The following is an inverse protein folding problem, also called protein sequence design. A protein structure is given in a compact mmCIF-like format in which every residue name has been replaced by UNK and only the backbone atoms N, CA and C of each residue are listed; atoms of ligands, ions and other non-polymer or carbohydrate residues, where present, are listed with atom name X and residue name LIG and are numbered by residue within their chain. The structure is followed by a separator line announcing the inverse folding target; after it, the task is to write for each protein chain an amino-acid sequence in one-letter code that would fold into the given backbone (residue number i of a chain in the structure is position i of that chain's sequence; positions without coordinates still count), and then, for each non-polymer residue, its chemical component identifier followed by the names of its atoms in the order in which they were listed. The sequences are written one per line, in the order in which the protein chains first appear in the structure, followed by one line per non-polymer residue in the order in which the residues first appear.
data_IF_133891122019
#
_entry.id   IF_133891122019
#
_cell.length_a   1.000
_cell.length_b   1.000
_cell.length_c   1.000
_cell.angle_alpha   90.00
_cell.angle_beta   90.00
_cell.angle_gamma   90.00
#
_symmetry.space_group_name_H-M   'P 1'
#
loop_
_entity.id
_entity.type
_entity.pdbx_description
1 polymer ?
#
# COMPACT_ATOMS: atom_id res chain seq x y z
N UNK A 1 27.94 4.73 1.24
CA UNK A 1 27.32 3.99 1.03
C UNK A 1 25.97 4.10 -0.44
N UNK A 2 26.13 3.70 -1.58
CA UNK A 2 25.20 3.75 -2.55
C UNK A 2 24.34 2.67 -2.55
N UNK A 3 22.63 2.97 -3.01
CA UNK A 3 21.76 2.34 -2.40
C UNK A 3 20.75 2.33 -3.85
N UNK A 4 20.54 1.23 -4.28
CA UNK A 4 20.02 1.10 -5.38
C UNK A 4 18.16 0.68 -5.11
N UNK A 5 17.42 1.33 -5.07
CA UNK A 5 15.98 1.38 -4.85
C UNK A 5 15.25 0.47 -5.93
N UNK A 6 14.39 -0.37 -6.00
CA UNK A 6 14.14 -1.05 -7.52
C UNK A 6 12.45 -1.05 -7.24
N UNK A 7 11.79 -0.83 -8.08
CA UNK A 7 10.25 -0.81 -8.26
C UNK A 7 9.94 -0.74 -9.89
N UNK A 8 8.64 -1.33 -10.26
CA UNK A 8 8.38 -1.42 -11.25
C UNK A 8 7.77 -0.26 -12.29
N UNK A 9 7.65 0.70 -11.18
CA UNK A 9 7.32 2.54 -11.46
C UNK A 9 7.87 3.39 -10.22
N UNK A 10 7.79 4.59 -10.34
CA UNK A 10 8.11 5.96 -9.27
C UNK A 10 6.34 6.13 -9.39
N UNK A 11 4.95 5.42 -9.68
CA UNK A 11 3.63 6.14 -9.52
C UNK A 11 3.26 6.82 -8.33
N UNK A 12 2.38 7.14 -8.37
CA UNK A 12 1.90 8.33 -7.22
C UNK A 12 0.56 7.68 -6.47
N UNK A 13 0.98 5.91 -6.09
CA UNK A 13 0.21 5.86 -5.39
C UNK A 13 0.69 4.15 -5.05
N UNK A 14 0.20 3.64 -3.60
CA UNK A 14 0.39 2.25 -3.18
C UNK A 14 2.21 2.33 -2.95
N UNK A 15 3.02 1.17 -3.26
CA UNK A 15 4.13 0.83 -3.11
C UNK A 15 5.23 1.36 -3.40
N UNK A 16 4.62 2.21 -5.14
CA UNK A 16 4.95 3.45 -5.84
C UNK A 16 5.39 3.98 -5.02
N UNK A 17 4.35 4.67 -4.43
CA UNK A 17 4.62 6.09 -3.72
C UNK A 17 5.32 6.01 -2.58
N UNK A 18 5.43 5.17 -2.07
CA UNK A 18 6.15 4.91 -0.34
C UNK A 18 7.89 4.70 -0.82
N UNK A 19 8.15 3.91 -1.87
CA UNK A 19 9.41 4.00 -2.58
C UNK A 19 10.13 5.04 -2.87
N UNK A 20 9.19 5.55 -3.62
CA UNK A 20 9.33 7.10 -3.89
C UNK A 20 10.01 7.72 -2.87
N UNK A 21 9.04 8.08 -2.06
CA UNK A 21 9.29 8.90 -0.56
C UNK A 21 10.29 8.71 -0.02
N UNK A 22 10.44 7.08 -0.21
CA UNK A 22 11.71 6.25 0.85
C UNK A 22 13.31 7.22 0.12
N UNK A 23 13.05 6.84 -0.99
CA UNK A 23 14.48 7.22 -2.24
C UNK A 23 14.14 8.90 -1.99
N UNK A 24 13.60 9.78 -1.48
CA UNK A 24 13.74 11.36 -1.37
C UNK A 24 14.09 11.41 -0.11
N UNK A 25 13.60 10.85 0.92
CA UNK A 25 14.57 10.54 2.11
C UNK A 25 15.67 10.26 2.79
N UNK A 26 16.17 8.86 1.68
CA UNK A 26 17.31 8.75 1.82
C UNK A 26 18.50 9.68 0.71
N UNK A 27 17.85 10.16 -0.02
CA UNK A 27 19.42 11.10 -0.95
C UNK A 27 20.16 12.24 0.25
N UNK A 28 19.37 12.81 1.48
CA UNK A 28 20.19 13.68 2.23
C UNK A 28 20.57 13.33 3.19
N UNK A 29 21.14 11.46 2.97
CA UNK A 29 21.71 10.49 4.25
C UNK A 29 23.00 9.72 3.58
N UNK A 30 22.74 9.32 2.01
CA UNK A 30 23.32 8.30 1.26
C UNK A 30 23.17 8.38 -0.37
N UNK A 31 24.28 8.01 -1.30
CA UNK A 31 23.99 7.89 -2.26
C UNK A 31 22.49 7.12 -2.85
N UNK A 32 21.74 7.54 -2.93
CA UNK A 32 20.34 6.61 -3.45
C UNK A 32 19.68 6.88 -4.67
N UNK A 33 19.77 6.21 -5.70
CA UNK A 33 19.31 5.76 -6.70
C UNK A 33 18.04 5.07 -7.15
N UNK A 34 17.01 5.79 -8.02
CA UNK A 34 15.98 4.19 -7.89
C UNK A 34 15.69 3.84 -9.53
N UNK A 35 15.95 2.57 -9.47
CA UNK A 35 15.58 1.94 -10.75
C UNK A 35 14.11 1.76 -10.97
N UNK A 36 13.48 2.10 -11.89
CA UNK A 36 12.00 1.68 -12.36
C UNK A 36 11.76 1.46 -13.77
N UNK A 37 10.90 0.48 -13.95
CA UNK A 37 10.53 -0.16 -15.46
C UNK A 37 9.67 0.97 -15.88
N UNK A 38 8.63 1.92 -15.57
CA UNK A 38 8.22 3.03 -15.52
C UNK A 38 8.39 4.21 -14.74
N UNK A 39 9.00 5.17 -15.95
CA UNK A 39 9.58 6.68 -14.91
C UNK A 39 8.28 7.59 -15.90
N UNK A 40 7.57 8.22 -14.50
CA UNK A 40 6.55 9.10 -14.54
C UNK A 40 7.60 10.39 -14.07
N UNK A 41 8.07 10.44 -13.45
CA UNK A 41 8.50 11.85 -12.44
C UNK A 41 9.73 12.00 -13.53
N UNK A 42 9.49 13.76 -13.39
CA UNK A 42 11.18 14.74 -13.65
C UNK A 42 12.16 14.42 -12.97
N UNK A 43 12.40 13.23 -11.80
CA UNK A 43 13.46 13.28 -11.21
C UNK A 43 14.65 12.78 -11.61
N UNK A 44 15.52 13.42 -11.74
CA UNK A 44 17.25 12.96 -12.56
C UNK A 44 17.72 11.85 -11.52
N UNK A 45 17.42 11.52 -10.38
CA UNK A 45 18.06 10.69 -9.39
C UNK A 45 16.99 8.85 -9.80
N UNK A 46 15.97 9.36 -10.53
CA UNK A 46 14.97 8.31 -11.15
C UNK A 46 15.84 7.36 -12.23
N UNK A 47 16.51 6.26 -12.76
CA UNK A 47 16.57 5.68 -13.73
C UNK A 47 15.86 4.87 -14.80
N UNK A 48 15.25 4.59 -15.48
CA UNK A 48 14.86 4.09 -16.41
C UNK A 48 15.42 3.05 -17.37
N UNK A 49 15.18 1.99 -18.61
CA UNK A 49 15.78 1.45 -19.07
C UNK A 49 14.91 2.73 -20.56
N UNK A 50 15.81 2.75 -21.69
CA UNK A 50 15.66 3.88 -22.40
C UNK A 50 15.91 3.18 -23.73
N UNK A 51 14.69 3.88 -24.88
CA UNK A 51 15.03 3.39 -25.94
C UNK A 51 13.18 2.76 -26.45
N UNK A 52 13.12 2.74 -27.36
CA UNK A 52 11.82 2.34 -28.42
C UNK A 52 11.21 1.01 -27.94
N UNK A 53 12.69 0.26 -27.86
CA UNK A 53 11.98 -1.47 -27.64
C UNK A 53 12.14 -1.70 -26.34
N UNK A 54 12.77 -1.34 -25.34
CA UNK A 54 12.55 -0.90 -23.97
C UNK A 54 11.02 -0.63 -23.45
N UNK A 55 11.14 0.46 -23.98
CA UNK A 55 9.10 1.11 -23.66
C UNK A 55 8.23 0.28 -24.59
N UNK A 56 8.88 -0.31 -25.23
CA UNK A 56 7.61 -1.36 -26.02
C UNK A 56 7.51 -2.91 -24.81
N UNK A 57 8.42 -3.60 -24.63
CA UNK A 57 8.57 -4.13 -23.07
C UNK A 57 8.10 -3.77 -22.18
N UNK A 58 7.98 -2.81 -21.58
CA UNK A 58 7.13 -2.47 -20.56
C UNK A 58 6.08 -2.52 -20.74
N UNK A 59 5.63 -1.72 -21.76
CA UNK A 59 4.23 -1.59 -21.64
C UNK A 59 3.36 -3.42 -22.20
N UNK A 60 3.93 -4.13 -23.00
CA UNK A 60 3.55 -5.46 -22.98
C UNK A 60 3.79 -6.31 -22.18
N UNK A 61 4.87 -5.80 -21.16
CA UNK A 61 4.99 -7.29 -20.37
C UNK A 61 4.01 -7.46 -19.28
N UNK A 62 3.17 -6.30 -18.52
CA UNK A 62 1.82 -6.64 -17.75
C UNK A 62 1.31 -7.59 -18.34
N UNK A 63 0.46 -6.96 -19.51
CA UNK A 63 -0.03 -8.36 -20.37
C UNK A 63 0.32 -9.70 -20.68
N UNK A 64 1.59 -9.74 -21.37
CA UNK A 64 2.38 -10.94 -21.23
C UNK A 64 2.69 -11.59 -19.72
N UNK A 65 2.91 -11.09 -18.33
CA UNK A 65 2.79 -11.81 -17.57
C UNK A 65 1.61 -12.47 -17.30
N UNK A 66 0.57 -11.96 -17.41
CA UNK A 66 -1.07 -12.42 -17.32
C UNK A 66 -1.36 -13.73 -18.14
N UNK A 67 -0.72 -14.23 -19.39
CA UNK A 67 -0.67 -14.94 -19.99
C UNK A 67 -1.16 -15.91 -18.93
N UNK A 68 -0.49 -16.84 -18.13
CA UNK A 68 -0.78 -18.18 -17.71
C UNK A 68 -2.15 -18.43 -16.89
N UNK A 69 -2.50 -16.90 -16.43
CA UNK A 69 -4.07 -16.83 -15.95
C UNK A 69 -5.01 -16.66 -16.69
N UNK A 70 -4.96 -16.93 -18.09
CA UNK A 70 -5.77 -17.31 -18.96
C UNK A 70 -6.53 -18.60 -18.96
N UNK A 71 -5.38 -19.82 -18.38
CA UNK A 71 -6.34 -21.50 -18.25
C UNK A 71 -7.26 -21.16 -16.90
N UNK A 72 -7.22 -19.81 -16.31
CA UNK A 72 -8.20 -19.83 -15.15
C UNK A 72 -9.45 -19.35 -15.19
N UNK A 73 -10.71 -19.26 -16.39
CA UNK A 73 -11.13 -18.55 -16.79
C UNK A 73 -12.27 -18.03 -15.37
N UNK A 74 -12.41 -19.16 -14.57
CA UNK A 74 -13.24 -18.41 -13.55
C UNK A 74 -12.49 -17.96 -12.28
N UNK A 75 -11.31 -17.62 -12.85
CA UNK A 75 -10.38 -16.90 -11.18
C UNK A 75 -11.04 -15.15 -10.71
N UNK A 76 -11.05 -14.99 -9.76
CA UNK A 76 -11.25 -14.05 -8.71
C UNK A 76 -10.91 -12.69 -9.70
N UNK A 77 -11.11 -11.55 -9.93
CA UNK A 77 -10.67 -10.77 -10.68
C UNK A 77 -9.46 -9.92 -9.92
N UNK A 78 -8.89 -10.41 -8.93
CA UNK A 78 -7.80 -9.97 -7.96
C UNK A 78 -6.58 -9.77 -8.64
N UNK A 79 -5.63 -8.99 -7.88
CA UNK A 79 -3.84 -9.05 -8.02
C UNK A 79 -3.41 -9.65 -8.10
N UNK A 80 -2.48 -10.20 -9.40
CA UNK A 80 -2.08 -11.98 -9.20
C UNK A 80 -1.27 -11.42 -10.01
N UNK A 81 0.02 -11.95 -9.87
CA UNK A 81 1.33 -11.39 -10.90
C UNK A 81 2.45 -13.06 -10.74
N UNK A 82 2.77 -13.36 -11.83
CA UNK A 82 3.50 -14.43 -12.39
C UNK A 82 5.26 -14.17 -12.16
N UNK A 83 5.66 -13.17 -12.82
CA UNK A 83 6.86 -12.94 -13.15
C UNK A 83 7.81 -14.12 -13.46
N UNK A 84 7.53 -14.50 -14.73
CA UNK A 84 7.86 -15.38 -15.46
C UNK A 84 8.50 -15.15 -16.48
N UNK A 85 8.44 -13.77 -17.22
CA UNK A 85 9.41 -12.92 -17.90
C UNK A 85 10.80 -12.62 -18.05
N UNK A 86 11.32 -12.78 -18.98
CA UNK A 86 13.22 -12.77 -18.75
C UNK A 86 12.97 -11.00 -18.68
N UNK A 87 14.13 -10.40 -17.85
CA UNK A 87 14.02 -9.24 -17.55
C UNK A 87 15.62 -8.84 -17.55
N UNK A 88 15.91 -7.64 -17.63
CA UNK A 88 17.74 -6.94 -17.70
C UNK A 88 17.99 -6.26 -16.48
N UNK A 89 17.01 -6.20 -15.74
CA UNK A 89 17.66 -5.07 -14.08
C UNK A 89 18.33 -5.76 -13.57
N UNK A 90 18.92 -6.65 -13.33
CA UNK A 90 20.15 -7.56 -12.75
C UNK A 90 21.31 -6.72 -13.63
N UNK A 91 21.41 -6.60 -15.06
CA UNK A 91 22.46 -5.76 -15.64
C UNK A 91 22.02 -4.00 -15.71
N UNK A 92 21.31 -3.88 -15.71
CA UNK A 92 20.98 -2.27 -14.85
C UNK A 92 21.46 -1.91 -13.57
N UNK A 93 21.06 -2.88 -12.60
CA UNK A 93 21.67 -2.52 -11.27
C UNK A 93 23.36 -2.91 -10.97
N UNK A 94 23.85 -4.02 -11.96
CA UNK A 94 25.29 -3.76 -12.60
C UNK A 94 25.67 -2.33 -12.63
N UNK A 95 25.14 -1.77 -13.76
CA UNK A 95 25.76 -0.49 -14.33
C UNK A 95 25.57 0.34 -12.65
N UNK A 96 24.70 0.12 -12.26
CA UNK A 96 24.59 1.18 -11.61
C UNK A 96 25.50 1.04 -9.65
N UNK A 97 26.17 -0.45 -10.20
CA UNK A 97 27.06 -0.73 -8.94
C UNK A 97 26.94 -0.26 -7.53
N UNK A 98 25.21 -0.53 -6.95
CA UNK A 98 25.46 -0.34 -5.61
C UNK A 98 26.01 -1.41 -4.59
N UNK A 99 26.01 -0.62 -3.30
CA UNK A 99 26.42 -1.53 -2.45
C UNK A 99 25.46 -2.51 -1.45
N UNK A 100 24.23 -2.00 -1.63
CA UNK A 100 22.93 -2.74 -1.54
C UNK A 100 21.68 -2.61 -1.75
N UNK A 101 21.19 -3.12 -2.13
CA UNK A 101 19.97 -3.46 -3.44
C UNK A 101 18.23 -3.16 -2.12
N UNK A 102 17.57 -2.34 -2.08
CA UNK A 102 16.17 -2.07 -1.36
C UNK A 102 15.30 -2.37 -2.86
N UNK A 103 14.54 -3.62 -2.95
CA UNK A 103 13.83 -3.87 -3.68
C UNK A 103 12.20 -3.86 -3.54
N UNK A 104 11.48 -2.96 -3.73
CA UNK A 104 10.05 -2.58 -3.58
C UNK A 104 9.27 -3.72 -4.44
N UNK A 105 8.37 -2.57 -4.44
CA UNK A 105 7.21 -3.84 -5.69
C UNK A 105 7.90 -3.99 -7.08
N UNK A 106 8.07 -4.80 -7.10
CA UNK A 106 8.78 -5.32 -8.43
C UNK A 106 7.94 -6.24 -9.68
N UNK A 107 6.85 -6.27 -9.75
CA UNK A 107 5.76 -7.17 -10.51
C UNK A 107 5.31 -6.62 -11.40
N UNK A 108 4.33 -6.98 -12.21
CA UNK A 108 3.52 -6.56 -13.62
C UNK A 108 5.15 -7.28 -14.57
N UNK A 109 5.32 -7.76 -14.26
CA UNK A 109 6.22 -8.52 -15.99
C UNK A 109 8.04 -8.08 -15.69
N UNK A 110 8.36 -7.01 -14.40
CA UNK A 110 9.02 -6.23 -14.11
C UNK A 110 10.50 -6.82 -14.07
N UNK A 111 10.51 -7.68 -12.85
CA UNK A 111 11.61 -8.79 -12.16
C UNK A 111 10.89 -9.63 -12.35
N UNK A 112 11.87 -10.93 -12.66
CA UNK A 112 11.41 -12.00 -12.76
C UNK A 112 12.17 -12.86 -11.55
N UNK A 113 10.93 -13.85 -11.07
CA UNK A 113 11.71 -14.39 -9.85
C UNK A 113 13.00 -15.36 -9.78
N UNK A 114 13.61 -15.59 -10.69
CA UNK A 114 14.81 -15.99 -10.58
C UNK A 114 15.99 -15.25 -10.86
N UNK A 115 15.78 -14.13 -11.13
CA UNK A 115 16.67 -13.06 -11.52
C UNK A 115 17.06 -12.32 -10.18
N UNK A 116 15.97 -12.32 -9.22
CA UNK A 116 16.34 -12.02 -8.15
C UNK A 116 17.73 -12.79 -7.45
N UNK A 117 17.50 -13.89 -7.50
CA UNK A 117 19.42 -14.73 -6.98
C UNK A 117 20.02 -14.38 -7.61
N UNK A 118 20.15 -13.67 -8.44
CA UNK A 118 21.33 -13.27 -9.90
C UNK A 118 22.26 -11.66 -9.09
N UNK A 119 21.39 -11.45 -8.26
CA UNK A 119 21.77 -9.81 -7.84
C UNK A 119 23.04 -9.41 -7.40
N UNK A 120 23.61 -10.63 -6.73
CA UNK A 120 25.29 -10.52 -6.35
C UNK A 120 25.60 -9.42 -5.29
N UNK A 121 24.56 -8.93 -4.59
CA UNK A 121 24.54 -7.47 -3.71
C UNK A 121 23.47 -8.08 -2.05
N UNK A 122 23.63 -7.55 -0.98
CA UNK A 122 22.95 -7.83 0.51
C UNK A 122 21.24 -6.64 -0.32
N UNK A 123 20.40 -7.90 -0.27
CA UNK A 123 19.16 -7.50 -0.33
C UNK A 123 18.17 -7.21 0.68
N UNK A 124 17.97 -5.99 0.71
CA UNK A 124 16.89 -5.79 1.93
C UNK A 124 15.53 -5.80 0.80
N UNK A 125 14.64 -6.26 1.38
CA UNK A 125 12.92 -6.14 0.37
C UNK A 125 12.16 -5.86 1.34
N UNK A 126 11.45 -4.61 0.98
CA UNK A 126 10.42 -4.13 1.26
C UNK A 126 8.76 -4.52 1.16
N UNK A 127 8.30 -5.06 1.53
CA UNK A 127 7.04 -5.82 0.93
C UNK A 127 5.96 -4.98 1.08
N UNK A 128 5.36 -4.46 0.20
CA UNK A 128 4.02 -3.55 0.29
C UNK A 128 2.91 -4.80 0.24
N UNK A 129 2.80 -5.93 0.09
CA UNK A 129 1.67 -6.70 -0.09
C UNK A 129 2.34 -8.21 0.20
N UNK A 130 1.12 -9.53 -0.08
CA UNK A 130 1.73 -10.82 0.18
C UNK A 130 2.64 -11.61 -0.89
N UNK A 131 2.85 -11.17 -2.09
CA UNK A 131 3.10 -11.71 -3.60
C UNK A 131 4.70 -12.00 -3.12
N UNK A 132 5.32 -11.55 -2.18
CA UNK A 132 6.61 -12.22 -2.05
C UNK A 132 6.54 -13.38 -1.35
N UNK A 133 5.28 -13.86 -0.65
CA UNK A 133 5.77 -15.30 0.13
C UNK A 133 4.96 -15.84 -0.21
N UNK A 134 3.31 -15.99 -0.99
CA UNK A 134 2.52 -16.71 -1.60
C UNK A 134 2.77 -17.20 -2.95
N UNK A 135 1.90 -18.00 -3.58
CA UNK A 135 2.09 -18.48 -5.11
C UNK A 135 1.67 -17.48 -6.30
N UNK A 136 1.31 -16.64 -5.85
CA UNK A 136 1.25 -15.14 -7.14
C UNK A 136 0.23 -13.94 -6.45
N UNK A 137 -0.55 -14.56 -5.55
CA UNK A 137 -1.80 -13.51 -4.74
C UNK A 137 -1.27 -12.03 -4.39
N UNK A 138 -1.62 -11.40 -4.26
CA UNK A 138 -0.96 -10.06 -3.35
C UNK A 138 -1.82 -10.01 -2.47
N UNK A 139 -2.84 -10.43 -2.09
CA UNK A 139 -3.52 -10.54 -0.73
C UNK A 139 -4.22 -12.05 -0.89
N UNK A 140 -3.79 -12.65 0.27
CA UNK A 140 -4.31 -14.34 0.39
C UNK A 140 -6.05 -14.22 0.91
N UNK A 141 -6.86 -13.30 1.22
CA UNK A 141 -7.97 -13.08 2.54
C UNK A 141 -7.98 -13.99 3.23
N UNK A 142 -8.77 -15.43 3.34
CA UNK A 142 -9.14 -16.49 4.49
C UNK A 142 -8.18 -17.29 3.98
N UNK A 143 -7.52 -17.07 3.07
CA UNK A 143 -6.67 -18.49 2.33
C UNK A 143 -5.24 -18.43 3.02
N UNK A 144 -4.61 -19.29 4.37
CA UNK A 144 -3.38 -19.54 4.56
C UNK A 144 -2.17 -20.93 4.17
N UNK A 145 -2.73 -21.18 2.63
CA UNK A 145 -1.82 -22.19 1.83
C UNK A 145 -0.17 -21.64 1.57
N UNK A 146 0.05 -20.64 1.88
CA UNK A 146 1.14 -19.57 1.76
C UNK A 146 1.92 -20.27 2.81
N UNK A 147 1.12 -20.55 4.20
CA UNK A 147 2.43 -21.44 5.24
C UNK A 147 2.51 -22.43 5.04
N UNK A 148 2.71 -23.29 3.78
CA UNK A 148 3.14 -23.99 3.29
C UNK A 148 3.59 -24.11 1.70
N UNK A 149 2.99 -24.82 1.04
CA UNK A 149 3.43 -24.48 -0.64
C UNK A 149 2.25 -24.25 -1.71
N UNK A 150 1.32 -23.78 -1.02
CA UNK A 150 0.18 -23.32 -1.85
C UNK A 150 -0.89 -24.22 -2.93
N UNK A 151 -1.33 -24.32 -3.61
CA UNK A 151 -2.20 -25.27 -4.81
C UNK A 151 -3.42 -25.17 -4.16
N UNK A 152 -4.39 -25.98 -5.40
CA UNK A 152 -5.77 -25.79 -4.80
C UNK A 152 -6.40 -23.92 -4.55
N UNK A 153 -5.98 -23.31 -5.09
CA UNK A 153 -6.07 -21.80 -4.89
C UNK A 153 -7.14 -21.21 -4.98
N UNK A 154 -7.71 -20.96 -3.80
CA UNK A 154 -9.11 -20.31 -3.91
C UNK A 154 -9.33 -19.37 -4.91
N UNK A 155 -8.07 -18.34 -5.14
CA UNK A 155 -8.45 -17.33 -6.01
C UNK A 155 -8.21 -17.63 -7.79
N UNK A 156 -7.49 -18.73 -7.63
CA UNK A 156 -7.59 -19.36 -8.92
C UNK A 156 -9.11 -20.25 -8.94
N UNK A 157 -9.90 -20.28 -8.74
CA UNK A 157 -10.76 -21.29 -8.33
C UNK A 157 -10.51 -22.63 -8.78
N UNK A 158 -9.19 -22.91 -8.28
CA UNK A 158 -8.57 -24.34 -8.38
C UNK A 158 -8.77 -25.34 -7.33
N UNK A 159 -8.96 -26.59 -7.73
CA UNK A 159 -9.46 -28.01 -6.55
C UNK A 159 -8.24 -28.56 -7.33
N UNK A 160 -6.69 -28.30 -7.65
CA UNK A 160 -5.69 -29.00 -8.15
C UNK A 160 -4.56 -28.43 -7.33
N UNK A 161 -4.12 -29.42 -6.94
CA UNK A 161 -2.99 -29.73 -5.90
C UNK A 161 -1.27 -28.84 -6.61
N UNK A 162 -1.83 -29.22 -7.91
CA UNK A 162 -0.28 -28.95 -8.73
C UNK A 162 -1.31 -27.84 -10.07
N UNK A 163 -1.56 -26.39 -9.28
CA UNK A 163 -1.71 -25.58 -10.16
C UNK A 163 -0.79 -24.21 -10.57
N UNK A 164 -1.25 -23.23 -11.09
CA UNK A 164 0.10 -22.06 -11.27
C UNK A 164 -0.08 -21.70 -9.67
N UNK A 165 -0.46 -21.43 -8.84
CA UNK A 165 -0.02 -20.72 -7.22
C UNK A 165 0.99 -22.07 -6.72
N UNK A 166 1.03 -23.48 -6.89
CA UNK A 166 1.66 -24.21 -6.52
C UNK A 166 3.64 -23.74 -7.70
N UNK A 167 3.05 -24.11 -8.80
CA UNK A 167 4.14 -23.54 -9.55
C UNK A 167 4.60 -22.80 -9.43
N UNK A 168 4.09 -21.69 -9.17
CA UNK A 168 4.95 -20.24 -8.54
C UNK A 168 5.85 -20.42 -7.40
N UNK A 169 5.15 -21.03 -6.29
CA UNK A 169 5.82 -20.90 -5.02
C UNK A 169 6.90 -21.92 -5.14
N UNK A 170 6.53 -22.95 -5.65
CA UNK A 170 7.58 -23.88 -5.72
C UNK A 170 9.27 -22.99 -6.76
N UNK A 171 8.94 -22.33 -7.67
CA UNK A 171 9.92 -21.82 -8.52
C UNK A 171 10.63 -20.18 -7.42
N UNK A 172 9.84 -20.12 -6.59
CA UNK A 172 10.43 -19.01 -5.33
C UNK A 172 11.83 -19.75 -4.26
N UNK A 173 10.92 -20.80 -4.16
CA UNK A 173 11.21 -21.74 -3.04
C UNK A 173 12.69 -22.33 -3.75
N UNK A 174 12.71 -22.65 -5.34
CA UNK A 174 13.94 -23.47 -5.43
C UNK A 174 15.18 -21.68 -5.31
N UNK A 175 14.59 -20.37 -6.31
CA UNK A 175 15.40 -19.49 -6.72
C UNK A 175 15.99 -18.61 -5.48
N UNK A 176 14.37 -19.11 -4.33
CA UNK A 176 15.59 -17.92 -3.06
C UNK A 176 16.07 -18.79 -1.74
N UNK A 177 16.71 -20.58 -1.88
CA UNK A 177 16.68 -21.07 -1.25
C UNK A 177 18.18 -21.11 0.08
N UNK A 178 18.76 -20.56 -0.87
CA UNK A 178 20.05 -19.60 -0.31
C UNK A 178 20.40 -18.40 -0.85
N UNK A 179 19.50 -17.47 -0.50
CA UNK A 179 19.65 -16.12 -0.56
C UNK A 179 19.52 -15.68 0.87
N UNK A 180 20.20 -14.68 1.36
CA UNK A 180 20.69 -14.08 1.96
C UNK A 180 19.49 -12.69 2.41
N UNK A 181 17.85 -12.43 2.62
CA UNK A 181 17.11 -11.87 2.23
C UNK A 181 16.98 -11.06 4.11
N UNK A 182 17.36 -9.98 4.05
CA UNK A 182 16.23 -9.36 4.77
C UNK A 182 14.90 -8.41 4.67
N UNK A 183 13.91 -8.87 5.22
CA UNK A 183 12.84 -8.13 5.07
C UNK A 183 12.24 -7.26 5.61
N UNK A 184 11.88 -6.29 4.90
CA UNK A 184 10.77 -4.90 5.89
C UNK A 184 9.50 -5.13 5.48
N UNK A 185 8.70 -5.11 6.16
CA UNK A 185 7.18 -4.90 6.07
C UNK A 185 6.78 -3.72 6.81
N UNK A 186 5.91 -2.86 6.51
CA UNK A 186 5.26 -1.65 6.89
C UNK A 186 4.70 -1.58 8.27
N UNK A 187 4.13 -2.97 8.08
CA UNK A 187 3.18 -3.24 9.43
C UNK A 187 3.67 -4.46 10.14
N UNK A 188 3.13 -4.54 11.49
CA UNK A 188 3.37 -5.67 12.28
C UNK A 188 2.17 -7.34 11.42
N UNK A 189 0.91 -6.54 11.38
CA UNK A 189 0.56 -7.53 10.29
C UNK A 189 0.80 -8.34 9.11
N UNK A 190 1.56 -7.59 8.58
CA UNK A 190 2.66 -8.26 7.19
C UNK A 190 3.95 -9.09 7.76
N UNK A 191 4.51 -8.50 8.47
CA UNK A 191 5.53 -9.34 9.78
C UNK A 191 5.09 -10.42 10.04
N UNK A 192 4.15 -10.56 10.67
CA UNK A 192 3.30 -11.71 11.33
C UNK A 192 3.30 -12.73 10.06
N UNK A 193 2.49 -12.34 9.33
CA UNK A 193 1.90 -13.36 7.81
C UNK A 193 3.87 -13.60 7.10
N UNK A 194 4.56 -12.49 6.85
CA UNK A 194 5.58 -13.07 6.29
C UNK A 194 6.50 -14.19 7.22
N UNK A 195 6.62 -14.04 8.33
CA UNK A 195 6.91 -15.28 9.34
C UNK A 195 6.55 -16.18 9.45
N UNK A 196 5.29 -16.27 9.66
CA UNK A 196 4.15 -17.52 9.03
C UNK A 196 4.46 -18.46 8.26
N UNK A 197 4.69 -17.56 7.05
CA UNK A 197 5.48 -18.15 5.38
C UNK A 197 6.08 -19.36 5.80
N UNK A 198 6.03 -20.28 4.77
CA UNK A 198 7.33 -21.43 4.43
C UNK A 198 8.31 -21.10 3.29
N UNK A 199 8.27 -19.59 2.76
CA UNK A 199 9.10 -19.11 2.08
C UNK A 199 10.01 -18.10 3.02
N UNK A 200 9.59 -17.29 3.82
CA UNK A 200 10.48 -16.43 4.67
C UNK A 200 10.53 -16.78 5.85
N UNK A 201 10.00 -17.97 6.73
CA UNK A 201 10.48 -17.76 8.06
C UNK A 201 11.65 -17.83 8.61
N UNK A 202 12.56 -18.13 7.90
CA UNK A 202 13.93 -18.20 7.87
C UNK A 202 14.67 -16.56 7.55
N UNK A 203 13.93 -15.90 7.14
CA UNK A 203 15.02 -14.55 6.76
C UNK A 203 14.51 -13.67 8.35
N UNK A 204 15.39 -12.55 8.04
CA UNK A 204 15.21 -11.52 8.99
C UNK A 204 13.92 -10.61 8.48
N UNK A 205 13.01 -10.15 9.68
CA UNK A 205 11.84 -9.25 9.38
C UNK A 205 12.02 -8.68 10.51
N UNK A 206 12.17 -7.14 9.43
CA UNK A 206 12.08 -5.76 10.48
C UNK A 206 10.91 -5.12 10.25
N UNK A 207 9.93 -4.37 10.88
CA UNK A 207 8.96 -3.70 11.01
C UNK A 207 9.40 -2.46 10.87
N UNK A 208 9.39 -1.52 9.68
CA UNK A 208 9.17 -0.34 9.42
C UNK A 208 8.57 0.81 8.64
N UNK A 209 7.77 1.26 8.77
CA UNK A 209 6.49 1.91 8.90
C UNK A 209 6.81 2.90 7.22
N UNK A 210 5.81 3.14 6.23
CA UNK A 210 5.73 3.71 5.27
C UNK A 210 6.02 5.30 5.83
N UNK A 211 6.61 6.23 5.10
CA UNK A 211 6.74 7.31 5.61
C UNK A 211 6.15 8.55 4.56
N UNK A 212 5.12 9.41 5.37
CA UNK A 212 4.64 10.13 4.85
C UNK A 212 5.30 12.30 4.83
N UNK A 213 5.43 12.86 3.77
CA UNK A 213 5.46 14.23 4.00
C UNK A 213 4.99 15.10 4.83
N UNK A 214 5.19 15.26 5.78
CA UNK A 214 4.03 15.56 6.51
C UNK A 214 4.31 17.22 6.25
N UNK A 215 5.29 18.12 5.32
CA UNK A 215 5.03 19.22 5.39
C UNK A 215 4.06 19.49 4.01
N UNK A 216 3.04 18.78 3.08
CA UNK A 216 2.70 18.37 2.36
C UNK A 216 1.16 17.98 2.84
N UNK A 217 1.11 16.78 4.00
CA UNK A 217 -0.14 16.44 4.34
C UNK A 217 0.06 16.54 6.20
N UNK A 218 -0.72 17.93 6.12
CA UNK A 218 -1.09 18.70 7.63
C UNK A 218 -2.35 19.35 7.67
N UNK A 219 -3.05 19.44 8.47
CA UNK A 219 -4.21 20.51 8.82
C UNK A 219 -3.78 21.80 8.22
N UNK A 220 -4.73 22.07 7.05
CA UNK A 220 -4.61 23.02 6.19
C UNK A 220 -6.07 24.21 6.79
N UNK A 221 -6.81 23.60 7.93
CA UNK A 221 -8.04 24.25 8.26
C UNK A 221 -9.30 23.98 7.34
N UNK A 222 -10.00 22.97 8.34
CA UNK A 222 -11.38 23.14 7.67
C UNK A 222 -12.04 23.43 6.80
N UNK A 223 -12.54 24.92 7.19
CA UNK A 223 -13.68 26.00 6.76
C UNK A 223 -12.49 26.31 5.11
N UNK A 224 -11.11 26.60 5.47
CA UNK A 224 -10.30 26.95 4.04
C UNK A 224 -10.62 25.84 3.50
N UNK A 225 -10.69 24.88 3.75
CA UNK A 225 -9.82 23.08 2.78
C UNK A 225 -11.54 23.22 2.13
N UNK A 226 -12.66 22.96 2.52
CA UNK A 226 -13.73 23.27 2.53
C UNK A 226 -14.27 24.18 0.87
N UNK A 227 -14.19 25.45 1.73
CA UNK A 227 -14.27 26.34 0.64
C UNK A 227 -13.21 25.95 -1.18
N UNK A 228 -12.27 25.83 -0.56
CA UNK A 228 -11.08 25.64 -1.60
C UNK A 228 -11.56 24.05 -2.71
N UNK A 229 -12.32 23.39 -2.19
CA UNK A 229 -12.75 22.12 -2.62
C UNK A 229 -14.05 21.93 -3.47
N UNK A 230 -14.95 23.35 -2.43
CA UNK A 230 -16.19 23.49 -2.61
C UNK A 230 -17.56 22.60 -2.48
N UNK A 231 -16.61 22.27 -0.58
CA UNK A 231 -17.66 21.27 0.00
C UNK A 231 -18.68 22.21 1.15
N UNK A 232 -19.63 21.81 1.34
CA UNK A 232 -20.61 22.49 2.26
C UNK A 232 -19.74 22.51 3.71
N UNK A 233 -20.14 23.93 4.16
CA UNK A 233 -19.57 24.26 5.54
C UNK A 233 -20.89 24.05 6.74
N UNK A 234 -21.77 23.89 5.79
CA UNK A 234 -22.72 23.25 7.19
C UNK A 234 -23.60 21.58 6.96
N UNK A 235 -22.77 21.31 6.48
CA UNK A 235 -22.52 19.73 6.81
C UNK A 235 -21.60 18.55 7.36
N UNK A 236 -21.40 17.74 7.94
CA UNK A 236 -20.37 16.69 7.83
C UNK A 236 -20.14 15.99 6.87
N UNK A 237 -19.10 16.09 6.64
CA UNK A 237 -18.49 15.32 5.66
C UNK A 237 -17.75 13.86 5.52
N UNK A 238 -18.50 12.91 5.27
CA UNK A 238 -17.78 11.67 5.22
C UNK A 238 -17.23 11.22 4.20
N UNK A 239 -15.97 11.05 4.70
CA UNK A 239 -14.85 11.04 3.41
C UNK A 239 -14.62 9.60 2.99
N UNK A 240 -14.56 8.74 1.88
CA UNK A 240 -14.23 7.53 1.60
C UNK A 240 -13.50 7.91 0.32
N UNK A 241 -12.39 6.76 0.08
CA UNK A 241 -11.53 7.32 -1.01
C UNK A 241 -10.39 5.81 -1.08
N UNK A 242 -10.14 5.36 -2.38
CA UNK A 242 -9.11 4.71 -2.85
C UNK A 242 -8.78 4.70 -4.23
N UNK A 243 -7.75 4.16 -4.89
CA UNK A 243 -7.02 4.28 -6.42
C UNK A 243 -8.11 3.12 -6.47
N UNK A 244 -9.22 3.57 -7.68
CA UNK A 244 -10.64 2.27 -7.54
C UNK A 244 -11.27 1.90 -6.45
N UNK A 245 -11.97 3.57 -6.24
CA UNK A 245 -12.38 2.83 -4.74
C UNK A 245 -13.89 1.98 -4.79
N UNK A 246 -14.38 2.39 -5.73
CA UNK A 246 -15.86 1.39 -6.64
C UNK A 246 -15.74 0.33 -7.00
N UNK A 247 -14.32 -0.32 -7.50
CA UNK A 247 -14.42 -1.42 -8.49
C UNK A 247 -13.19 -2.16 -8.14
N UNK A 248 -12.53 -2.17 -6.97
CA UNK A 248 -11.86 -2.77 -6.06
C UNK A 248 -12.31 -3.59 -4.73
N UNK A 249 -13.01 -4.81 -5.02
CA UNK A 249 -13.71 -5.26 -3.64
C UNK A 249 -12.73 -5.59 -2.37
N UNK A 250 -11.47 -5.34 -2.42
CA UNK A 250 -10.82 -5.24 -0.81
C UNK A 250 -10.80 -4.13 -0.28
N UNK A 251 -11.16 -3.04 -0.98
CA UNK A 251 -11.11 -1.33 0.04
C UNK A 251 -12.79 -1.24 0.46
N UNK A 252 -13.62 -2.71 0.00
CA UNK A 252 -14.88 -2.36 1.23
C UNK A 252 -15.93 -1.57 0.83
N UNK A 253 -15.93 -1.13 -0.63
CA UNK A 253 -16.98 -0.33 -0.86
C UNK A 253 -18.38 -0.65 -0.82
N UNK A 254 -18.44 -2.42 -1.09
CA UNK A 254 -19.75 -3.02 -0.81
C UNK A 254 -20.20 -3.31 1.44
N UNK A 255 -19.31 -2.57 2.07
CA UNK A 255 -19.57 -2.91 3.13
C UNK A 255 -19.83 -1.59 3.73
N UNK A 256 -19.30 -0.55 2.89
CA UNK A 256 -19.83 1.00 3.21
C UNK A 256 -20.87 1.14 3.02
N UNK A 257 -21.75 0.62 1.96
CA UNK A 257 -23.09 0.67 1.78
C UNK A 257 -24.01 0.40 2.82
N UNK A 258 -23.94 -0.71 3.34
CA UNK A 258 -25.11 -1.57 4.27
C UNK A 258 -24.95 -0.52 5.61
N UNK A 259 -23.29 -0.06 6.00
CA UNK A 259 -22.80 0.85 7.11
C UNK A 259 -23.93 2.59 7.28
N UNK A 260 -23.60 2.85 5.77
CA UNK A 260 -24.14 4.50 5.76
C UNK A 260 -25.42 4.39 5.43
N UNK A 261 -26.51 3.35 5.23
CA UNK A 261 -27.87 2.93 5.29
C UNK A 261 -28.09 2.53 6.72
N UNK A 262 -27.28 2.06 7.47
CA UNK A 262 -27.95 2.26 8.64
C UNK A 262 -27.74 3.09 9.66
N UNK A 263 -26.87 3.92 9.15
CA UNK A 263 -27.38 5.54 9.85
C UNK A 263 -29.21 6.36 9.67
N UNK A 264 -29.90 6.47 10.48
CA UNK A 264 -31.29 6.85 10.17
C UNK A 264 -31.40 8.31 11.09
N UNK A 265 -32.47 8.86 10.90
CA UNK A 265 -32.94 10.16 11.31
C UNK A 265 -32.35 11.56 10.84
N UNK A 266 -32.68 12.38 11.34
CA UNK A 266 -32.42 14.11 10.92
C UNK A 266 -31.26 14.11 10.75
N UNK A 267 -30.08 13.67 10.89
CA UNK A 267 -28.45 13.52 10.69
C UNK A 267 -28.30 13.06 9.57
N UNK A 268 -28.64 12.42 8.94
CA UNK A 268 -28.40 11.90 7.73
C UNK A 268 -28.94 13.51 6.58
N UNK A 269 -29.89 14.06 6.96
CA UNK A 269 -29.77 15.61 6.35
C UNK A 269 -28.60 16.03 6.29
N UNK A 270 -27.63 16.04 7.25
CA UNK A 270 -26.52 16.74 8.33
C UNK A 270 -25.21 16.22 7.44
N UNK A 271 -25.52 15.26 6.93
CA UNK A 271 -24.55 14.53 6.28
C UNK A 271 -23.90 14.69 4.73
N UNK A 272 -22.83 14.67 4.21
CA UNK A 272 -22.89 14.34 2.21
C UNK A 272 -21.69 13.59 2.63
N UNK A 273 -21.60 12.43 1.79
CA UNK A 273 -20.86 10.66 1.71
C UNK A 273 -19.76 11.87 0.63
N UNK A 274 -18.46 12.15 0.65
CA UNK A 274 -17.85 12.17 -0.89
C UNK A 274 -16.89 11.46 -0.79
N UNK A 275 -16.91 10.88 -2.16
CA UNK A 275 -15.97 9.87 -3.21
C UNK A 275 -15.10 10.52 -3.78
N UNK A 276 -13.54 9.44 -3.53
CA UNK A 276 -12.57 10.36 -4.63
C UNK A 276 -11.74 8.96 -4.94
N UNK A 277 -10.99 9.49 -6.25
CA UNK A 277 -10.31 8.04 -6.38
C UNK A 277 -11.16 7.25 -7.58
N UNK A 278 -12.35 7.76 -7.76
CA UNK A 278 -13.46 6.76 -9.03
C UNK A 278 -14.26 7.88 -8.98
N UNK A 279 -14.54 8.03 -10.41
CA UNK A 279 -16.23 8.48 -11.02
C UNK A 279 -17.28 7.43 -10.61
N UNK A 280 -18.46 8.23 -10.94
CA UNK A 280 -19.63 8.09 -10.17
C UNK A 280 -19.76 6.62 -11.13
N UNK A 281 -19.90 5.83 -10.72
CA UNK A 281 -20.51 4.46 -11.52
C UNK A 281 -22.30 4.71 -11.98
N UNK A 282 -22.57 4.24 -12.87
CA UNK A 282 -23.59 4.16 -14.00
C UNK A 282 -25.00 3.80 -13.01
N UNK A 283 -24.70 2.58 -12.36
CA UNK A 283 -25.24 2.35 -11.42
C UNK A 283 -25.11 1.73 -9.87
N UNK A 284 -24.98 3.35 -9.86
CA UNK A 284 -24.20 3.99 -8.30
C UNK A 284 -25.24 3.72 -7.56
N UNK A 285 -25.31 3.18 -6.02
CA UNK A 285 -26.20 2.67 -5.46
C UNK A 285 -26.44 4.08 -4.14
N UNK A 286 -28.02 4.04 -3.94
CA UNK A 286 -28.12 4.98 -2.80
C UNK A 286 -27.71 4.78 -1.68
N UNK A 287 -27.16 5.25 -0.92
CA UNK A 287 -26.34 5.34 0.58
C UNK A 287 -27.36 5.68 1.48
N UNK A 288 -27.90 5.85 1.49
CA UNK A 288 -29.24 7.07 2.15
C UNK A 288 -28.97 8.47 2.95
N UNK A 289 -27.54 9.01 1.77
CA UNK A 289 -27.03 10.10 2.52
C UNK A 289 -26.78 11.33 1.09
N UNK A 290 -26.46 12.64 0.85
CA UNK A 290 -26.63 12.81 0.03
C UNK A 290 -25.01 12.15 -0.50
N UNK A 291 -24.56 12.01 -1.75
CA UNK A 291 -23.22 11.48 -2.08
C UNK A 291 -22.77 12.85 -3.59
N UNK A 292 -20.87 12.58 -3.46
CA UNK A 292 -20.74 13.60 -4.08
C UNK A 292 -19.25 12.63 -4.73
N UNK A 293 -19.52 12.58 -5.94
CA UNK A 293 -17.81 11.74 -6.86
C UNK A 293 -17.34 13.01 -7.07
N UNK A 294 -15.51 13.14 -6.62
CA UNK A 294 -14.72 14.29 -7.26
C UNK A 294 -13.80 13.38 -7.89
N UNK A 295 -14.40 12.05 -8.25
CA UNK A 295 -13.20 11.79 -9.51
C UNK A 295 -11.85 11.99 -8.91
N UNK A 296 -10.48 11.33 -9.48
CA UNK A 296 -9.37 11.45 -9.46
C UNK A 296 -8.32 12.64 -9.03
N UNK A 297 -7.78 13.11 -7.93
CA UNK A 297 -6.52 14.03 -8.09
C UNK A 297 -4.96 13.66 -8.26
N UNK A 298 -4.50 14.46 -9.16
CA UNK A 298 -3.20 14.00 -9.25
C UNK A 298 -2.10 14.79 -8.80
N UNK A 299 -2.59 15.69 -7.26
CA UNK A 299 -1.59 16.38 -6.46
C UNK A 299 -1.92 16.35 -5.53
N UNK A 300 -0.37 15.64 -4.55
CA UNK A 300 -0.92 15.97 -3.31
C UNK A 300 -1.22 17.25 -2.12
N UNK A 301 -1.32 18.39 -2.64
CA UNK A 301 -1.96 19.56 -1.78
C UNK A 301 -3.27 19.50 -2.03
N UNK A 302 -4.00 18.99 -3.16
CA UNK A 302 -5.26 18.98 -3.90
C UNK A 302 -5.77 17.65 -2.34
N UNK A 303 -5.42 16.45 -2.82
CA UNK A 303 -5.75 15.49 -1.37
C UNK A 303 -5.15 15.86 -0.03
N UNK A 304 -4.52 16.95 0.26
CA UNK A 304 -3.88 16.90 1.81
C UNK A 304 -5.57 18.10 2.14
N UNK A 305 -5.50 18.94 1.43
CA UNK A 305 -6.71 19.75 0.87
C UNK A 305 -8.68 18.93 1.78
N UNK A 306 -8.56 17.94 0.75
CA UNK A 306 -9.79 16.94 0.73
C UNK A 306 -9.84 16.52 2.20
N UNK A 307 -8.24 16.02 2.18
CA UNK A 307 -8.51 14.88 3.70
C UNK A 307 -8.92 16.11 4.76
N UNK A 308 -8.46 17.38 5.04
CA UNK A 308 -8.61 18.36 5.80
C UNK A 308 -10.04 18.94 5.74
N UNK A 309 -10.73 18.70 4.54
CA UNK A 309 -12.41 19.17 4.84
C UNK A 309 -13.20 18.32 5.40
N UNK A 310 -12.96 16.88 5.48
CA UNK A 310 -13.88 15.87 6.25
C UNK A 310 -13.80 16.05 7.25
N UNK A 311 -14.61 15.76 8.36
CA UNK A 311 -15.19 15.08 9.79
C UNK A 311 -14.19 13.73 9.82
N UNK A 312 -14.59 12.88 8.78
CA UNK A 312 -14.00 11.14 9.08
C UNK A 312 -14.07 10.77 7.91
N UNK A 313 -12.87 10.09 7.69
CA UNK A 313 -12.15 9.23 6.90
C UNK A 313 -12.64 8.24 7.09
N UNK A 314 -13.04 7.08 6.30
CA UNK A 314 -13.92 5.87 6.19
C UNK A 314 -12.99 5.09 5.50
N UNK A 315 -11.80 3.76 6.33
CA UNK A 315 -11.65 2.89 5.35
C UNK A 315 -12.41 1.44 5.47
N UNK A 316 -13.11 1.18 5.29
CA UNK A 316 -13.48 -0.13 5.24
C UNK A 316 -13.14 -1.30 4.48
N UNK A 317 -11.66 -0.99 4.57
CA UNK A 317 -11.32 -2.36 3.90
C UNK A 317 -10.85 -3.39 4.47
N UNK A 318 -11.11 -4.76 3.44
CA UNK A 318 -11.53 -5.88 4.09
C UNK A 318 -9.74 -6.96 4.57
N UNK A 319 -8.96 -6.31 3.55
CA UNK A 319 -7.73 -6.70 4.11
C UNK A 319 -6.52 -5.68 3.32
N UNK A 320 -5.25 -4.88 4.17
CA UNK A 320 -4.70 -4.24 3.69
C UNK A 320 -3.48 -4.06 4.64
N UNK A 321 -2.39 -3.59 4.11
CA UNK A 321 -1.47 -3.38 5.11
C UNK A 321 -1.17 -2.66 5.46
N UNK A 322 -0.33 -1.27 5.08
CA UNK A 322 -0.86 0.04 5.61
C UNK A 322 -1.19 0.95 4.54
N UNK A 323 -2.52 1.37 4.57
CA UNK A 323 -3.36 1.95 3.47
C UNK A 323 -2.71 3.51 3.62
N UNK A 324 -2.15 4.22 2.61
CA UNK A 324 -1.46 5.45 2.67
C UNK A 324 -2.72 6.40 2.55
N UNK A 325 -4.03 6.28 2.30
CA UNK A 325 -4.75 6.78 2.50
C UNK A 325 -5.46 7.50 4.19
N UNK A 326 -4.93 6.35 5.02
CA UNK A 326 -5.65 6.20 6.17
C UNK A 326 -4.40 7.38 6.78
N UNK A 327 -2.94 7.21 6.78
CA UNK A 327 -1.73 7.60 7.04
C UNK A 327 -2.27 9.18 6.36
N UNK A 328 -2.43 9.68 5.26
CA UNK A 328 -2.33 10.90 4.83
C UNK A 328 -3.82 11.62 5.52
N UNK A 329 -5.00 10.57 5.90
CA UNK A 329 -6.28 11.59 6.67
C UNK A 329 -6.00 12.02 7.89
N UNK A 330 -5.26 10.80 9.02
CA UNK A 330 -4.37 10.85 10.04
C UNK A 330 -3.59 12.27 10.49
N UNK A 331 -2.71 12.47 9.00
CA UNK A 331 -1.53 13.56 9.07
C UNK A 331 -2.35 14.68 8.87
N UNK A 332 -3.70 14.95 8.23
CA UNK A 332 -4.34 16.15 7.71
C UNK A 332 -5.12 16.28 9.09
N UNK A 333 -4.97 15.73 10.00
CA UNK A 333 -6.14 15.93 11.01
C UNK A 333 -7.30 15.06 11.10
N UNK A 334 -7.21 14.32 10.65
CA UNK A 334 -9.00 13.97 9.61
C UNK A 334 -9.03 12.38 10.42
N UNK A 335 -9.41 12.37 11.85
CA UNK A 335 -9.66 10.80 12.50
C UNK A 335 -9.89 10.20 11.49
N UNK A 336 -9.86 8.54 11.44
CA UNK A 336 -10.47 7.63 10.51
C UNK A 336 -11.12 6.61 11.39
N UNK A 337 -11.96 5.87 10.26
CA UNK A 337 -12.91 4.49 10.92
C UNK A 337 -12.64 3.60 10.13
N UNK A 338 -12.26 2.77 10.78
CA UNK A 338 -11.95 1.84 9.78
C UNK A 338 -12.07 -0.20 10.26
N UNK A 339 -12.23 -1.19 9.70
CA UNK A 339 -11.96 -2.10 10.42
C UNK A 339 -10.96 -2.81 11.08
N UNK A 340 -10.66 -3.08 12.25
CA UNK A 340 -9.82 -3.92 12.76
C UNK A 340 -9.25 -5.02 11.92
N UNK A 341 -8.59 -5.10 11.55
CA UNK A 341 -8.15 -5.92 10.06
C UNK A 341 -6.55 -5.55 9.28
N UNK A 342 -5.22 -6.50 9.31
CA UNK A 342 -4.36 -6.36 8.56
C UNK A 342 -3.35 -4.88 9.49
N UNK A 343 -2.90 -3.68 9.12
CA UNK A 343 -2.13 -2.93 9.49
C UNK A 343 -2.98 -1.56 10.04
N UNK A 344 -4.07 -1.51 10.13
CA UNK A 344 -4.81 -0.71 10.27
C UNK A 344 -4.70 -0.38 11.91
N UNK A 345 -4.36 -1.39 13.25
CA UNK A 345 -4.25 -1.00 14.67
C UNK A 345 -2.90 -0.57 14.37
N UNK A 346 -1.66 -0.29 13.58
CA UNK A 346 -0.39 0.28 13.18
C UNK A 346 -0.88 1.65 13.29
N UNK A 347 -1.74 2.10 12.54
CA UNK A 347 -2.29 3.45 12.22
C UNK A 347 -3.20 3.92 13.37
N UNK A 348 -3.98 3.42 13.78
CA UNK A 348 -5.19 3.89 14.58
C UNK A 348 -5.17 3.03 15.64
N UNK A 349 -5.28 3.83 16.87
CA UNK A 349 -5.21 3.92 18.54
C UNK A 349 -6.88 3.75 18.24
N UNK A 350 -7.56 2.84 18.62
CA UNK A 350 -9.07 2.63 19.05
C UNK A 350 -9.33 4.05 19.63
N UNK A 351 -9.92 5.29 19.73
CA UNK A 351 -11.04 6.13 20.32
C UNK A 351 -9.92 6.90 20.62
N UNK A 352 -8.64 7.34 20.31
CA UNK A 352 -7.66 8.12 20.39
C UNK A 352 -7.42 8.95 19.36
N UNK A 353 -7.22 8.16 17.68
CA UNK A 353 -6.92 9.20 16.94
C UNK A 353 -8.29 8.82 16.05
N UNK A 354 -8.83 7.70 16.14
CA UNK A 354 -9.77 7.10 15.37
C UNK A 354 -10.47 5.71 15.72
N UNK A 355 -11.30 5.40 15.36
CA UNK A 355 -12.37 3.93 15.59
C UNK A 355 -11.80 3.14 15.03
N UNK A 356 -11.68 2.11 15.65
CA UNK A 356 -11.52 0.69 14.93
C UNK A 356 -12.48 -0.49 15.01
N UNK A 357 -13.41 -0.50 14.23
CA UNK A 357 -14.66 -1.08 14.15
C UNK A 357 -14.85 -2.83 14.07
N UNK A 358 -15.45 -3.74 14.74
CA UNK A 358 -14.86 -4.69 14.98
C UNK A 358 -15.12 -5.41 13.18
N UNK A 359 -14.15 -6.34 12.43
CA UNK A 359 -13.75 -6.97 11.02
C UNK A 359 -15.31 -6.92 10.48
N UNK A 360 -15.11 -6.61 9.77
CA UNK A 360 -16.61 -6.94 8.89
C UNK A 360 -17.65 -6.68 9.04
N UNK A 361 -18.08 -5.90 9.95
CA UNK A 361 -19.03 -5.31 10.95
C UNK A 361 -19.82 -3.98 10.54
N UNK A 362 -20.84 -3.94 9.54
CA UNK A 362 -20.79 -2.44 8.77
C UNK A 362 -22.01 -1.82 10.18
N UNK A 363 -22.56 -2.65 10.90
CA UNK A 363 -23.11 -2.01 12.00
C UNK A 363 -21.86 -0.86 13.24
N UNK A 364 -21.02 -2.03 13.38
CA UNK A 364 -19.65 -1.40 14.11
C UNK A 364 -19.07 -0.11 13.41
N UNK A 365 -19.21 -0.38 12.24
CA UNK A 365 -18.73 0.89 11.57
C UNK A 365 -19.45 2.26 11.28
N UNK A 366 -20.78 1.97 11.07
CA UNK A 366 -21.45 2.81 11.48
C UNK A 366 -21.73 3.43 12.41
N UNK A 367 -21.26 2.90 13.80
CA UNK A 367 -21.69 3.18 14.98
C UNK A 367 -20.25 4.54 15.17
N UNK A 368 -19.13 3.60 14.74
CA UNK A 368 -17.38 4.27 14.69
C UNK A 368 -17.84 5.50 14.02
N UNK A 369 -18.42 5.60 13.05
CA UNK A 369 -18.48 7.16 12.35
C UNK A 369 -19.52 8.06 13.03
N UNK A 370 -20.77 7.81 14.03
CA UNK A 370 -21.60 7.97 14.47
C UNK A 370 -20.62 9.25 15.71
N UNK A 371 -20.24 7.61 16.56
CA UNK A 371 -19.72 7.96 17.93
C UNK A 371 -18.61 9.07 17.58
N UNK A 372 -18.08 9.54 16.63
CA UNK A 372 -16.51 10.24 15.84
C UNK A 372 -17.22 11.96 15.91
N UNK A 373 -18.32 12.00 14.70
CA UNK A 373 -19.11 13.24 14.33
C UNK A 373 -19.97 14.07 15.38
N UNK A 374 -19.92 13.07 16.29
CA UNK A 374 -21.63 13.29 17.43
C UNK A 374 -20.93 14.73 18.59
N UNK A 375 -19.66 14.35 18.68
CA UNK A 375 -19.00 15.44 20.15
C UNK A 375 -17.74 16.22 19.00
N UNK A 376 -17.67 17.22 19.41
CA UNK A 376 -17.27 18.74 18.59
C UNK A 376 -15.82 18.22 19.22
N UNK A 377 -15.80 18.04 20.93
CA UNK A 377 -14.56 18.16 21.91
C UNK A 377 -13.77 17.14 21.53
N UNK A 378 -14.41 16.12 21.12
CA UNK A 378 -13.93 14.29 21.17
C UNK A 378 -13.50 14.31 20.18
N UNK A 379 -13.94 15.24 18.89
CA UNK A 379 -13.82 15.53 17.13
C UNK A 379 -12.46 16.37 17.39
N UNK A 380 -11.93 17.18 17.98
CA UNK A 380 -10.93 18.23 18.27
C UNK A 380 -9.42 17.81 18.88
N UNK A 381 -9.90 16.51 19.95
CA UNK A 381 -9.03 15.89 20.48
C UNK A 381 -8.39 14.97 19.92
N UNK A 382 -9.12 14.17 19.37
CA UNK A 382 -8.75 12.88 17.89
C UNK A 382 -8.43 13.30 16.94
N UNK A 383 -8.52 14.69 16.15
CA UNK A 383 -8.07 15.47 15.24
C UNK A 383 -6.41 15.59 15.48
N UNK A 384 -5.88 16.44 16.77
CA UNK A 384 -4.84 16.85 17.48
C UNK A 384 -3.99 15.22 17.61
N UNK A 385 -4.64 14.30 18.08
CA UNK A 385 -4.09 13.47 18.10
C UNK A 385 -3.35 12.26 17.25
N UNK A 386 -4.53 12.08 16.12
CA UNK A 386 -3.73 11.84 14.46
C UNK A 386 -3.07 12.46 13.67
N UNK A 387 -2.96 13.93 14.07
CA UNK A 387 -1.38 14.36 12.80
C UNK A 387 -0.42 14.24 13.71
N UNK A 388 -0.44 14.38 15.39
CA UNK A 388 0.57 14.43 16.48
C UNK A 388 1.32 12.87 15.92
N UNK A 389 0.61 11.29 16.07
CA UNK A 389 0.93 10.17 15.66
C UNK A 389 1.77 9.94 14.59
N UNK A 390 1.21 10.74 13.24
CA UNK A 390 1.90 10.88 12.33
C UNK A 390 3.03 10.99 12.41
N UNK A 391 3.45 12.52 12.89
CA UNK A 391 4.16 13.54 13.29
C UNK A 391 5.86 12.33 14.00
N UNK A 392 5.24 11.95 15.09
CA UNK A 392 6.38 11.52 15.85
C UNK A 392 5.89 9.43 15.32
N UNK A 393 5.93 8.92 14.09
CA UNK A 393 6.05 7.91 14.12
C UNK A 393 6.07 7.24 12.61
N UNK A 394 5.23 8.38 11.63
CA UNK A 394 5.08 8.19 10.14
C UNK A 394 6.06 8.85 9.07
N UNK A 395 6.98 9.89 9.88
CA UNK A 395 7.64 10.97 8.69
C UNK A 395 8.67 9.86 7.52
N UNK A 396 8.70 10.51 6.86
CA UNK A 396 9.55 10.05 5.49
C UNK A 396 11.09 10.28 6.20
N UNK A 397 11.56 11.58 7.17
CA UNK A 397 12.47 11.26 7.79
C UNK A 397 12.84 10.25 8.71
N UNK A 398 12.11 9.71 9.61
CA UNK A 398 11.99 8.80 10.37
C UNK A 398 12.62 7.15 10.18
N UNK A 399 11.35 7.13 8.72
CA UNK A 399 11.78 5.79 7.56
C UNK A 399 13.34 5.85 7.24
N UNK A 400 13.52 7.07 6.69
CA UNK A 400 14.75 6.68 5.85
C UNK A 400 16.10 7.18 7.31
N UNK A 401 15.82 7.66 8.64
CA UNK A 401 16.89 6.77 9.49
C UNK A 401 16.81 5.67 9.81
N UNK A 402 15.56 4.98 9.89
CA UNK A 402 15.63 3.70 9.70
C UNK A 402 16.49 2.42 8.73
N UNK A 403 16.03 3.16 8.09
CA UNK A 403 16.56 1.98 6.92
C UNK A 403 18.13 2.72 6.44
N UNK A 404 18.69 3.72 7.19
CA UNK A 404 20.04 4.15 6.92
C UNK A 404 20.86 3.24 7.95
N UNK A 405 19.97 2.95 9.02
CA UNK A 405 20.50 2.43 10.56
C UNK A 405 20.61 0.52 9.97
N UNK A 406 19.50 0.26 9.14
CA UNK A 406 19.45 -1.18 9.28
C UNK A 406 20.36 -1.11 7.43
N UNK A 407 20.62 -0.73 6.24
CA UNK A 407 21.38 -0.62 5.62
C UNK A 407 23.19 -0.92 6.04
N UNK A 408 23.17 -0.36 7.07
CA UNK A 408 24.76 0.23 7.91
C UNK A 408 25.11 -1.40 8.51
N UNK A 409 24.17 -2.07 9.37
CA UNK A 409 24.02 -2.74 10.22
C UNK A 409 24.26 -4.24 8.88
N UNK A 410 23.90 -4.56 7.42
CA UNK A 410 23.60 -5.25 6.94
C UNK A 410 25.31 -4.96 6.28
N UNK A 411 25.74 -4.25 5.85
CA UNK A 411 27.16 -3.75 5.36
C UNK A 411 28.49 -4.23 6.20
N UNK A 412 27.81 -3.56 7.02
CA UNK A 412 29.34 -4.06 8.61
C UNK A 412 28.95 -5.61 8.88
N UNK A 413 28.03 -6.56 9.05
CA UNK A 413 27.58 -8.28 9.26
C UNK A 413 28.88 -8.85 8.04
N UNK A 414 28.41 -8.19 6.70
CA UNK A 414 28.84 -8.87 5.58
C UNK A 414 30.32 -8.73 5.36
N UNK A 415 31.46 -7.15 5.85
CA UNK A 415 32.55 -6.81 6.12
C UNK A 415 33.29 -7.97 6.92
N UNK A 416 32.75 -8.15 7.84
CA UNK A 416 32.73 -8.67 8.84
C UNK A 416 33.06 -10.84 8.93
N UNK A 417 32.43 -10.94 7.65
CA UNK A 417 32.78 -12.19 6.98
C UNK A 417 32.97 -12.64 6.03
N UNK A 418 34.41 -11.53 5.80
CA UNK A 418 35.52 -11.57 4.54
C UNK A 418 37.01 -11.21 5.23
N UNK A 419 36.81 -10.61 6.99
CA UNK A 419 37.96 -10.90 7.54
C UNK A 419 37.82 -12.06 8.50
#
# INVERSE_FOLDING_TARGET
MKVCIVSSSDGRAGGHAAAYRLHRGLQSKVSSTMLVGDKSRGDYTVVSPQGKLAEAWLNLAPNLDAVPKLFYPRRDRTTYSVQWLPDRVAAQIANIAPDIINLHWINSGYLKVESIAKLNKPIVWTLHDMWAFTGGCHYSQNCDRYTHSCGRCPILKSDRDWDLSRWLWQRKAKAWQNLDLTIVTPSRWLAECAAASSLLRDATIEVIPNGLDTQRYKPWGQKLAREIIGLPSDKQIVLFGAVSATSNARKGYSLLLPALQKLKGDRTRQMELVIFGASQPEDAPDFGIATRYLGKFNDDISIALLYSAADVFVAPSIQDNLPNTVLEALACGTPCVAFNVGGMPDMIDHQQNGYLATAYDPEDLAYGILWLIEDSERWQRLSALASTKVEQEFTVKKQAQRYQKLFKNILSRNAGLFN
#
